data_IF_692828912756
#
_entry.id   IF_692828912756
#
_cell.length_a   1.000
_cell.length_b   1.000
_cell.length_c   1.000
_cell.angle_alpha   90.00
_cell.angle_beta   90.00
_cell.angle_gamma   90.00
#
_symmetry.space_group_name_H-M   'P 1'
#
loop_
_entity.id
_entity.type
_entity.pdbx_description
1 polymer ?
#
# COMPACT_ATOMS: atom_id res chain seq x y z
N UNK A 1 -5.86 19.89 -16.73
CA UNK A 1 -5.80 18.20 -17.16
C UNK A 1 -7.28 18.27 -15.59
N UNK A 2 -7.73 16.66 -15.86
CA UNK A 2 -8.57 16.14 -15.18
C UNK A 2 -8.20 15.97 -13.50
N UNK A 3 -8.27 16.17 -12.89
CA UNK A 3 -7.77 15.92 -11.14
C UNK A 3 -8.62 15.02 -10.77
N UNK A 4 -7.92 13.59 -10.32
CA UNK A 4 -8.76 12.55 -9.61
C UNK A 4 -8.44 12.85 -7.94
N UNK A 5 -9.54 12.86 -7.25
CA UNK A 5 -9.28 12.18 -5.78
C UNK A 5 -9.89 10.85 -5.44
N UNK A 6 -9.36 10.68 -4.38
CA UNK A 6 -9.33 9.31 -4.33
C UNK A 6 -9.51 9.23 -2.49
N UNK A 7 -10.49 8.95 -1.72
CA UNK A 7 -10.43 9.20 -0.25
C UNK A 7 -10.83 7.39 -0.01
N UNK A 8 -9.50 7.29 0.66
CA UNK A 8 -9.09 6.08 1.27
C UNK A 8 -9.14 5.97 2.61
N UNK A 9 -9.75 5.33 3.39
CA UNK A 9 -9.80 5.13 4.81
C UNK A 9 -8.87 4.21 5.64
N UNK A 10 -9.02 2.75 5.37
CA UNK A 10 -8.49 1.64 5.70
C UNK A 10 -8.27 0.71 4.51
N UNK A 11 -6.93 -0.02 5.49
CA UNK A 11 -6.23 -0.92 4.22
C UNK A 11 -7.13 -2.37 4.91
N UNK A 12 -8.07 -2.51 4.62
CA UNK A 12 -9.10 -3.70 5.27
C UNK A 12 -9.03 -4.73 3.55
N UNK A 13 -9.69 -5.95 4.03
CA UNK A 13 -9.94 -6.59 2.19
C UNK A 13 -10.96 -6.43 1.83
N UNK A 14 -11.77 -5.57 2.17
CA UNK A 14 -13.15 -5.27 1.51
C UNK A 14 -12.88 -4.12 0.53
N UNK A 15 -11.70 -3.35 0.93
CA UNK A 15 -10.90 -2.55 0.56
C UNK A 15 -10.35 -2.87 -0.87
N UNK A 16 -10.48 -3.85 -1.68
CA UNK A 16 -9.49 -4.01 -2.61
C UNK A 16 -10.29 -4.13 -3.77
N UNK A 17 -11.80 -4.64 -3.49
CA UNK A 17 -12.58 -4.61 -4.92
C UNK A 17 -13.19 -2.69 -4.76
N UNK A 18 -13.09 -2.08 -4.13
CA UNK A 18 -13.76 -0.63 -3.67
C UNK A 18 -12.09 0.21 -4.74
N UNK A 19 -10.66 -0.28 -4.19
CA UNK A 19 -10.18 0.27 -4.82
C UNK A 19 -10.03 0.22 -6.55
N UNK A 20 -9.86 -1.09 -6.83
CA UNK A 20 -9.63 -1.65 -8.31
C UNK A 20 -11.14 -0.52 -9.23
N UNK A 21 -12.13 -0.54 -8.50
CA UNK A 21 -13.49 -0.04 -9.25
C UNK A 21 -13.06 1.82 -9.04
N UNK A 22 -12.84 2.39 -8.23
CA UNK A 22 -12.53 3.67 -7.83
C UNK A 22 -10.81 3.97 -8.91
N UNK A 23 -9.83 3.17 -9.16
CA UNK A 23 -8.92 3.14 -10.43
C UNK A 23 -9.16 2.64 -11.73
N UNK A 24 -10.65 2.15 -11.79
CA UNK A 24 -10.68 1.67 -13.24
C UNK A 24 -11.99 3.15 -13.96
N UNK A 25 -12.72 4.04 -13.32
CA UNK A 25 -13.11 5.19 -13.10
C UNK A 25 -12.12 5.80 -13.31
N UNK A 26 -10.97 6.37 -12.69
CA UNK A 26 -10.34 7.21 -12.53
C UNK A 26 -9.33 7.25 -13.84
N UNK A 27 -9.00 5.99 -14.32
CA UNK A 27 -8.16 5.67 -15.31
C UNK A 27 -9.70 5.90 -16.77
N UNK A 28 -10.74 5.66 -17.23
CA UNK A 28 -11.07 5.90 -17.59
C UNK A 28 -11.63 7.66 -17.68
N UNK A 29 -11.76 8.57 -16.84
CA UNK A 29 -11.60 9.84 -16.82
C UNK A 29 -10.50 10.17 -17.59
N UNK A 30 -9.13 9.55 -17.97
CA UNK A 30 -7.99 10.42 -18.13
C UNK A 30 -7.34 10.98 -17.81
N UNK A 31 -7.32 10.54 -15.60
CA UNK A 31 -6.79 12.17 -14.88
C UNK A 31 -5.07 11.55 -14.90
N UNK A 32 -4.93 13.14 -14.78
CA UNK A 32 -3.51 14.05 -15.01
C UNK A 32 -3.16 14.20 -13.91
N UNK A 33 -3.79 14.29 -12.65
CA UNK A 33 -2.96 14.28 -11.49
C UNK A 33 -4.16 13.53 -10.54
N UNK A 34 -3.39 13.12 -9.25
CA UNK A 34 -4.24 12.21 -8.60
C UNK A 34 -4.23 12.73 -7.18
N UNK A 35 -5.38 12.88 -6.78
CA UNK A 35 -4.93 13.45 -4.46
C UNK A 35 -5.36 12.33 -4.27
N UNK A 36 -4.47 11.79 -3.02
CA UNK A 36 -4.79 10.67 -2.09
C UNK A 36 -4.95 10.47 -0.73
N UNK A 37 -6.17 11.17 -0.44
CA UNK A 37 -6.79 10.91 0.86
C UNK A 37 -6.28 10.31 1.91
N UNK A 38 -5.23 10.22 2.69
CA UNK A 38 -5.03 9.11 3.81
C UNK A 38 -4.74 10.12 5.42
N UNK A 39 -6.00 10.79 5.05
CA UNK A 39 -5.72 11.66 6.82
C UNK A 39 -6.29 10.19 7.70
N UNK A 40 -6.98 9.69 7.55
CA UNK A 40 -7.64 9.03 8.23
C UNK A 40 -7.72 7.88 8.35
N UNK A 41 -6.34 7.04 7.53
CA UNK A 41 -6.17 5.77 7.50
C UNK A 41 -4.76 5.23 8.12
N UNK A 42 -4.89 4.78 9.25
CA UNK A 42 -4.37 4.12 10.30
C UNK A 42 -3.18 2.85 9.54
N UNK A 43 -3.33 2.92 8.55
CA UNK A 43 -3.34 1.17 7.34
C UNK A 43 -3.44 0.00 7.55
N UNK A 44 -2.90 -0.90 7.60
CA UNK A 44 -3.76 -2.71 7.73
C UNK A 44 -3.09 -3.23 6.63
N UNK A 45 -3.39 -3.80 5.66
CA UNK A 45 -2.83 -4.65 5.09
C UNK A 45 -1.92 -3.97 4.03
N UNK A 46 -0.81 -4.50 4.32
CA UNK A 46 0.54 -4.26 2.80
C UNK A 46 0.40 -4.40 1.89
N UNK A 47 -0.40 -5.66 1.49
CA UNK A 47 -0.44 -6.37 -0.06
C UNK A 47 -1.48 -5.18 -0.50
N UNK A 48 -2.82 -4.77 -0.26
CA UNK A 48 -3.84 -3.24 0.02
C UNK A 48 -2.60 -2.08 -0.76
N UNK A 49 -2.17 -1.79 0.01
CA UNK A 49 -0.99 -0.74 -0.07
C UNK A 49 -0.38 -0.80 -1.15
N UNK A 50 1.00 -2.36 -1.65
CA UNK A 50 1.29 -2.47 -2.74
C UNK A 50 0.09 -2.52 -3.79
N UNK A 51 -1.05 -2.68 -3.80
CA UNK A 51 -1.82 -2.83 -5.36
C UNK A 51 -2.28 -1.28 -5.45
N UNK A 52 -2.26 -0.37 -4.26
CA UNK A 52 -2.74 0.90 -4.30
C UNK A 52 -1.29 1.48 -5.35
N UNK A 53 -0.36 1.30 -4.74
CA UNK A 53 1.05 2.03 -5.02
C UNK A 53 1.45 1.87 -6.79
N UNK A 54 1.02 0.23 -7.02
CA UNK A 54 1.18 -0.01 -8.39
C UNK A 54 0.13 0.47 -9.38
N UNK A 55 -1.22 0.90 -8.58
CA UNK A 55 -2.23 1.31 -9.18
C UNK A 55 -2.32 2.82 -10.01
N UNK A 56 -0.68 3.69 -9.04
CA UNK A 56 -0.83 4.88 -9.24
C UNK A 56 0.69 5.26 -9.99
N UNK A 57 1.17 4.09 -9.91
CA UNK A 57 2.76 4.06 -10.63
C UNK A 57 2.76 3.42 -12.36
N UNK A 58 2.06 2.20 -11.92
CA UNK A 58 1.81 1.48 -13.11
C UNK A 58 2.90 0.95 -13.30
N UNK A 59 2.62 -0.68 -13.97
CA UNK A 59 4.03 -1.48 -14.49
C UNK A 59 5.97 -1.13 -15.12
N UNK A 60 5.54 0.28 -15.89
CA UNK A 60 6.43 1.37 -16.21
C UNK A 60 7.48 1.57 -15.11
N UNK A 61 6.89 1.84 -14.19
CA UNK A 61 7.76 2.15 -12.82
C UNK A 61 7.84 1.11 -12.11
N UNK A 62 7.14 0.26 -11.26
CA UNK A 62 7.46 -0.65 -10.81
C UNK A 62 8.10 -2.23 -11.25
N UNK A 63 7.79 -2.66 -12.06
CA UNK A 63 8.60 -3.69 -12.76
C UNK A 63 10.37 -4.06 -12.39
N UNK A 64 10.31 -5.00 -11.55
CA UNK A 64 11.43 -5.13 -10.93
C UNK A 64 11.71 -4.48 -9.68
N UNK A 65 10.98 -4.09 -9.51
CA UNK A 65 11.30 -3.07 -7.95
C UNK A 65 10.72 -3.80 -6.87
N UNK A 66 11.09 -3.57 -5.76
CA UNK A 66 10.28 -4.21 -4.23
C UNK A 66 9.75 -2.68 -3.94
N UNK A 67 8.49 -3.32 -3.21
CA UNK A 67 7.65 -2.71 -3.05
C UNK A 67 7.97 -2.31 -1.21
N UNK A 68 8.60 -3.56 -0.52
CA UNK A 68 8.81 -3.03 0.72
C UNK A 68 9.84 -4.49 1.12
N UNK A 69 10.67 -4.42 2.16
CA UNK A 69 10.68 -5.56 2.22
C UNK A 69 11.17 -5.43 3.59
N UNK A 70 10.64 -7.07 4.81
CA UNK A 70 10.39 -7.80 6.33
C UNK A 70 11.67 -7.46 6.71
N UNK A 71 12.03 -6.83 7.66
CA UNK A 71 13.36 -7.46 7.96
C UNK A 71 12.39 -7.46 9.30
N UNK A 72 13.91 -8.80 10.07
CA UNK A 72 13.59 -9.17 11.74
C UNK A 72 15.42 -8.88 12.25
N UNK A 73 15.39 -9.29 13.48
CA UNK A 73 16.73 -9.30 14.07
C UNK A 73 17.79 -9.69 13.21
N UNK A 74 18.90 -9.71 13.89
CA UNK A 74 20.07 -10.44 13.41
C UNK A 74 20.15 -12.41 13.81
N UNK A 75 19.12 -12.53 14.45
CA UNK A 75 18.66 -14.01 14.64
C UNK A 75 18.19 -14.45 13.36
N UNK A 76 17.06 -13.58 12.54
CA UNK A 76 16.38 -13.84 11.91
C UNK A 76 16.66 -13.58 10.19
N UNK A 77 17.48 -13.22 9.54
CA UNK A 77 18.63 -12.52 8.38
C UNK A 77 17.62 -12.65 7.42
N UNK A 78 17.43 -13.96 6.72
CA UNK A 78 16.61 -14.60 6.14
C UNK A 78 15.44 -15.23 5.98
N UNK A 79 14.55 -15.76 7.16
CA UNK A 79 13.65 -16.25 7.22
C UNK A 79 12.65 -15.43 8.40
N UNK A 80 10.97 -15.94 8.21
CA UNK A 80 10.12 -15.21 8.52
C UNK A 80 10.49 -15.95 9.85
N UNK A 81 10.27 -15.57 11.50
CA UNK A 81 10.38 -17.10 12.57
C UNK A 81 9.11 -17.39 12.58
N UNK A 82 8.24 -16.38 12.04
CA UNK A 82 6.34 -17.16 12.64
C UNK A 82 6.11 -18.00 11.46
N UNK A 83 6.38 -17.72 10.35
CA UNK A 83 5.84 -18.00 9.29
C UNK A 83 6.81 -19.04 8.53
N UNK A 84 8.06 -19.16 8.43
CA UNK A 84 9.00 -19.74 8.18
C UNK A 84 9.59 -19.73 6.57
N UNK A 85 8.50 -18.69 6.21
CA UNK A 85 8.83 -17.98 4.79
C UNK A 85 10.14 -17.34 4.80
N UNK A 86 10.91 -17.19 3.63
CA UNK A 86 11.67 -16.68 3.03
C UNK A 86 11.43 -15.37 2.83
N UNK A 87 12.43 -14.04 3.52
CA UNK A 87 12.19 -12.63 3.34
C UNK A 87 12.66 -12.45 2.32
N UNK A 88 12.30 -12.64 1.24
CA UNK A 88 12.21 -11.96 -0.27
C UNK A 88 11.60 -10.58 -0.09
N UNK A 89 11.94 -9.81 -0.91
CA UNK A 89 11.61 -8.43 -1.45
C UNK A 89 9.83 -8.60 -1.65
N UNK A 90 9.30 -7.64 -0.71
CA UNK A 90 7.76 -7.86 -1.57
C UNK A 90 7.39 -6.71 -3.02
N UNK A 91 7.46 -7.71 -4.48
CA UNK A 91 7.02 -6.77 -5.35
C UNK A 91 5.87 -5.86 -4.96
N UNK A 92 5.65 -5.04 -6.05
CA UNK A 92 4.46 -4.26 -6.31
C UNK A 92 3.57 -5.20 -6.95
N UNK A 93 2.28 -5.14 -6.50
CA UNK A 93 1.44 -6.49 -6.97
C UNK A 93 0.23 -5.69 -8.40
N UNK A 94 0.73 -6.29 -9.12
CA UNK A 94 0.21 -5.81 -10.89
C UNK A 94 -1.21 -6.53 -10.60
N UNK A 95 -1.89 -7.51 -9.81
CA UNK A 95 -2.36 -7.95 -10.05
C UNK A 95 -3.10 -8.43 -8.48
N UNK A 96 -4.69 -8.80 -8.30
CA UNK A 96 -5.28 -8.56 -7.24
C UNK A 96 -4.89 -10.14 -6.44
N UNK A 97 -4.70 -9.85 -4.92
CA UNK A 97 -4.50 -10.89 -4.30
C UNK A 97 -5.22 -11.41 -3.51
N UNK A 98 -6.70 -11.17 -4.01
CA UNK A 98 -8.18 -11.87 -3.71
C UNK A 98 -8.13 -12.18 -2.23
N UNK A 99 -8.16 -11.14 -1.96
CA UNK A 99 -9.38 -10.32 -0.35
C UNK A 99 -10.43 -10.34 -1.09
N UNK A 100 -10.90 -9.16 -2.13
CA UNK A 100 -12.04 -9.81 -2.69
C UNK A 100 -12.62 -9.33 -3.82
N UNK A 101 -11.32 -9.34 -4.59
CA UNK A 101 -11.29 -9.78 -6.21
C UNK A 101 -10.69 -10.68 -6.57
N UNK A 102 -11.09 -11.70 -7.56
CA UNK A 102 -10.85 -12.93 -7.79
C UNK A 102 -8.79 -12.92 -7.94
N UNK A 103 -8.39 -13.63 -7.31
CA UNK A 103 -6.52 -13.54 -7.21
C UNK A 103 -6.17 -13.68 -8.49
N UNK A 104 -5.37 -12.69 -8.64
CA UNK A 104 -4.44 -12.96 -10.23
C UNK A 104 -4.58 -12.19 -11.15
N UNK A 105 -6.35 -11.70 -11.06
CA UNK A 105 -6.84 -10.21 -11.84
C UNK A 105 -6.04 -9.03 -11.67
N UNK A 106 -5.54 -8.93 -13.28
CA UNK A 106 -4.90 -7.72 -13.71
C UNK A 106 -5.59 -6.47 -12.41
N UNK A 107 -4.66 -5.85 -12.37
CA UNK A 107 -5.06 -4.55 -11.70
C UNK A 107 -4.81 -2.97 -12.74
N UNK A 108 -6.02 -2.06 -12.59
CA UNK A 108 -5.78 -1.05 -13.57
C UNK A 108 -4.40 -0.45 -13.13
N UNK A 109 -4.19 0.54 -14.10
CA UNK A 109 -3.27 1.38 -13.80
C UNK A 109 -3.05 3.04 -13.88
N UNK A 110 -2.70 4.07 -13.73
CA UNK A 110 -2.42 5.97 -14.06
C UNK A 110 -1.69 5.98 -14.58
N UNK A 111 -0.54 4.69 -14.15
CA UNK A 111 0.86 5.30 -14.78
C UNK A 111 1.95 6.49 -14.62
N UNK A 112 1.22 7.33 -13.58
CA UNK A 112 1.50 8.74 -13.30
C UNK A 112 2.83 8.97 -12.82
N UNK A 113 3.38 10.04 -12.95
CA UNK A 113 4.81 10.73 -12.93
C UNK A 113 4.85 11.19 -11.11
N UNK A 114 3.78 11.89 -10.67
CA UNK A 114 3.29 12.64 -9.62
C UNK A 114 1.77 12.11 -8.77
N UNK A 115 1.97 11.83 -7.50
CA UNK A 115 0.85 12.19 -7.03
C UNK A 115 1.02 13.35 -5.69
N UNK A 116 -0.37 13.89 -5.44
CA UNK A 116 -0.78 14.22 -4.38
C UNK A 116 -1.06 13.34 -2.92
N UNK A 117 -0.75 13.33 -1.86
CA UNK A 117 -0.76 12.42 -0.93
C UNK A 117 -1.33 13.48 0.17
N UNK A 118 -2.88 13.58 1.08
CA UNK A 118 -3.22 14.24 2.04
C UNK A 118 -2.91 13.24 3.23
N UNK A 119 -2.26 13.78 4.24
CA UNK A 119 -1.59 13.56 5.44
C UNK A 119 -2.47 13.76 6.97
N UNK A 120 -2.77 12.80 7.84
CA UNK A 120 -2.17 13.79 9.34
C UNK A 120 -1.56 12.62 10.10
N UNK A 121 -1.47 13.06 11.00
CA UNK A 121 -1.07 12.26 12.34
C UNK A 121 -1.70 10.63 12.94
N UNK A 122 -2.74 10.72 12.07
CA UNK A 122 -3.39 9.38 12.18
C UNK A 122 -2.88 8.49 10.61
N UNK A 123 -2.32 8.78 9.96
CA UNK A 123 -1.47 8.32 8.66
C UNK A 123 -0.31 7.55 9.34
N UNK A 124 -0.81 6.51 9.37
CA UNK A 124 0.20 5.27 9.73
C UNK A 124 0.63 4.00 9.03
N UNK A 125 1.56 3.59 9.18
CA UNK A 125 2.13 2.10 8.92
C UNK A 125 1.91 1.54 7.16
N UNK A 126 0.86 1.08 6.72
CA UNK A 126 0.56 0.80 5.38
C UNK A 126 0.21 1.88 4.69
N UNK A 127 -0.25 2.91 5.31
CA UNK A 127 -0.28 4.60 4.65
C UNK A 127 1.19 4.75 3.84
N UNK A 128 2.06 5.34 5.16
CA UNK A 128 2.91 5.08 4.97
C UNK A 128 4.18 4.67 4.09
N UNK A 129 4.02 3.06 3.95
CA UNK A 129 4.32 2.18 2.62
C UNK A 129 3.94 3.08 1.30
N UNK A 130 2.93 3.42 1.32
CA UNK A 130 2.47 3.82 -0.04
C UNK A 130 3.41 4.52 -0.31
N UNK A 131 3.17 5.98 0.34
CA UNK A 131 4.66 7.01 0.26
C UNK A 131 5.89 6.71 -0.45
N UNK A 132 6.47 5.41 0.61
CA UNK A 132 7.57 5.37 0.31
C UNK A 132 7.57 4.74 -1.11
N UNK A 133 6.83 3.51 -1.16
CA UNK A 133 6.94 2.69 -2.46
C UNK A 133 6.73 3.40 -3.23
N UNK A 134 6.05 4.57 -3.49
CA UNK A 134 6.02 5.49 -4.78
C UNK A 134 7.58 6.29 -5.08
N UNK A 135 7.85 6.56 -3.55
CA UNK A 135 8.96 7.52 -3.63
C UNK A 135 9.88 6.43 -4.22
N UNK A 136 10.26 5.26 -4.11
CA UNK A 136 11.31 4.40 -4.25
C UNK A 136 11.21 3.49 -5.86
N UNK A 137 9.48 3.84 -6.58
CA UNK A 137 9.17 3.77 -7.83
C UNK A 137 9.70 5.09 -8.37
N UNK A 138 9.82 6.17 -8.15
CA UNK A 138 10.56 7.30 -9.05
C UNK A 138 9.23 8.02 -9.29
N UNK A 139 8.19 7.65 -8.52
CA UNK A 139 6.76 8.67 -8.17
C UNK A 139 7.45 10.26 -7.58
N UNK A 140 6.98 11.12 -8.30
CA UNK A 140 7.33 12.85 -6.90
C UNK A 140 5.79 12.59 -6.08
N UNK A 141 6.21 11.97 -4.92
CA UNK A 141 5.16 12.09 -4.59
C UNK A 141 5.11 13.61 -3.11
N UNK A 142 3.94 14.52 -3.41
CA UNK A 142 3.82 15.63 -2.86
C UNK A 142 2.84 15.25 -1.49
N UNK A 143 3.14 15.64 -0.25
CA UNK A 143 2.91 15.28 0.64
C UNK A 143 2.19 16.88 1.24
N UNK A 144 0.95 16.79 1.86
CA UNK A 144 0.29 17.77 2.30
C UNK A 144 -0.31 17.46 3.31
N UNK A 145 0.12 18.26 4.51
CA UNK A 145 -0.77 17.92 5.84
C UNK A 145 0.09 18.16 6.70
N UNK A 146 -0.05 17.05 8.12
CA UNK A 146 1.34 17.06 8.60
C UNK A 146 1.64 16.34 8.88
N UNK A 147 3.24 16.07 9.85
CA UNK A 147 3.61 14.64 9.77
C UNK A 147 2.83 13.41 9.81
N UNK A 148 2.98 12.32 9.35
CA UNK A 148 2.51 11.02 9.81
C UNK A 148 2.91 10.56 10.88
N UNK A 149 2.30 9.00 11.12
CA UNK A 149 2.98 8.70 12.86
C UNK A 149 4.40 8.08 12.65
N UNK A 150 5.14 7.61 11.79
CA UNK A 150 6.51 7.09 11.79
C UNK A 150 6.23 5.48 12.34
N UNK A 151 5.26 4.67 12.04
CA UNK A 151 5.11 3.05 12.02
C UNK A 151 5.99 2.20 11.49
N UNK A 152 6.89 1.77 11.29
CA UNK A 152 7.90 1.30 10.14
C UNK A 152 7.77 -0.33 10.46
N UNK A 153 7.25 -0.55 11.86
CA UNK A 153 6.84 -1.92 12.42
C UNK A 153 5.49 -2.34 11.94
N UNK A 154 5.57 -3.82 11.73
CA UNK A 154 4.73 -4.29 11.47
C UNK A 154 4.15 -5.48 12.57
N UNK A 155 3.13 -6.36 12.66
CA UNK A 155 3.08 -7.29 14.10
C UNK A 155 2.38 -8.74 13.87
N UNK A 156 2.78 -9.51 13.77
CA UNK A 156 1.33 -11.01 14.09
C UNK A 156 0.63 -11.13 15.37
N UNK A 157 -0.89 -11.34 14.66
CA UNK A 157 -1.58 -11.56 16.24
C UNK A 157 -0.82 -13.25 16.47
N UNK A 158 -1.39 -12.99 17.96
CA UNK A 158 -0.99 -14.17 19.11
C UNK A 158 -2.12 -14.34 19.61
N UNK A 159 -3.18 -15.37 19.46
CA UNK A 159 -4.30 -15.63 19.74
C UNK A 159 -3.82 -16.51 21.24
N UNK A 160 -4.76 -16.30 22.43
CA UNK A 160 -4.34 -16.53 23.27
C UNK A 160 -5.31 -16.84 25.11
N UNK A 161 -6.11 -18.16 25.02
CA UNK A 161 -7.46 -17.98 25.74
C UNK A 161 -8.54 -16.91 25.52
N UNK A 162 -8.97 -16.80 24.16
CA UNK A 162 -9.82 -16.04 23.54
C UNK A 162 -9.12 -14.16 23.37
N UNK A 163 -8.64 -14.10 23.40
CA UNK A 163 -7.38 -12.35 23.43
C UNK A 163 -6.18 -13.08 22.52
N UNK A 164 -6.76 -11.88 21.55
CA UNK A 164 -5.94 -11.73 20.57
C UNK A 164 -4.51 -10.24 20.99
N UNK A 165 -3.94 -10.89 21.16
CA UNK A 165 -2.81 -9.96 20.86
C UNK A 165 -1.58 -9.40 20.35
N UNK A 166 -1.41 -7.81 20.09
CA UNK A 166 -0.88 -7.38 18.98
C UNK A 166 0.69 -6.80 19.84
N UNK A 167 1.76 -7.07 19.61
CA UNK A 167 3.24 -6.91 19.34
C UNK A 167 3.96 -5.85 19.12
N UNK A 168 4.50 -5.03 19.28
CA UNK A 168 5.14 -4.53 17.88
C UNK A 168 6.42 -3.87 18.26
#
# INVERSE_FOLDING_TARGET
GVVGYLLFNDHIATAERQLVDAFTQLQAASVADLVVDLRYNGGGLLDIASEVAYMVAGGGRTTGKAFERLAFNDKYPATNPITGASLAPTPFHASARGFSVSSGTPLPSLNLARVFVLTGAGTCSASESIINGLRGAGVEVIQIGSATCGKPYGFYPEDNCGTTYFSI
#
